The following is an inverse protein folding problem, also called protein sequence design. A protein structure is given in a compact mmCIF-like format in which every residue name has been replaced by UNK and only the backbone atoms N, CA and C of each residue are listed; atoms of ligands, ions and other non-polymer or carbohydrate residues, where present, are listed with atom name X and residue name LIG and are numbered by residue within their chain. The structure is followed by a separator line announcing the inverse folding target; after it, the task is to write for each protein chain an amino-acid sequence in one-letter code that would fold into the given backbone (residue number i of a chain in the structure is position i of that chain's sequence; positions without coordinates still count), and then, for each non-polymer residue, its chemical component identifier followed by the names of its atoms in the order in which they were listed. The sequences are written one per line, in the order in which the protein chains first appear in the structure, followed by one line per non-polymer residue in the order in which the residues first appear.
data_IF_040945388110
#
_entry.id   IF_040945388110
#
_cell.length_a   1.000
_cell.length_b   1.000
_cell.length_c   1.000
_cell.angle_alpha   90.00
_cell.angle_beta   90.00
_cell.angle_gamma   90.00
#
_symmetry.space_group_name_H-M   'P 1'
#
loop_
_entity.id
_entity.type
_entity.pdbx_description
1 polymer ?
#
# COMPACT_ATOMS: atom_id res chain seq x y z
N UNK A 1 -12.32 -5.02 -13.71
CA UNK A 1 -11.52 -4.35 -12.66
C UNK A 1 -10.31 -5.78 -11.84
N UNK A 2 -9.11 -4.99 -11.81
CA UNK A 2 -7.86 -6.26 -11.24
C UNK A 2 -8.01 -6.45 -9.96
N UNK A 3 -8.27 -8.03 -9.65
CA UNK A 3 -8.46 -8.26 -7.98
C UNK A 3 -6.96 -7.82 -7.00
N UNK A 4 -7.28 -7.71 -6.21
CA UNK A 4 -6.74 -6.91 -4.92
C UNK A 4 -5.09 -7.68 -5.02
N UNK A 5 -4.95 -8.75 -5.33
CA UNK A 5 -4.13 -10.15 -4.74
C UNK A 5 -2.94 -9.59 -6.25
N UNK A 6 -3.81 -8.97 -7.01
CA UNK A 6 -2.86 -9.10 -8.74
C UNK A 6 -2.16 -7.49 -8.82
N UNK A 7 -2.79 -6.70 -7.79
CA UNK A 7 -2.56 -5.41 -7.48
C UNK A 7 -1.42 -4.92 -7.12
N UNK A 8 -1.03 -5.98 -5.87
CA UNK A 8 -0.05 -5.77 -4.48
C UNK A 8 0.41 -7.05 -4.42
N UNK A 9 1.95 -6.65 -5.54
CA UNK A 9 2.93 -8.19 -6.02
C UNK A 9 3.63 -8.37 -4.50
N UNK A 10 4.26 -7.14 -3.76
CA UNK A 10 5.14 -7.37 -2.81
C UNK A 10 5.44 -5.93 -1.82
N UNK A 11 5.79 -6.51 -0.68
CA UNK A 11 6.20 -5.33 0.11
C UNK A 11 7.70 -5.09 -0.24
N UNK A 12 8.26 -4.35 -0.53
CA UNK A 12 9.85 -3.11 -0.78
C UNK A 12 10.32 -2.74 0.66
N UNK A 13 11.41 -3.58 1.13
CA UNK A 13 12.03 -3.21 2.43
C UNK A 13 13.63 -2.49 2.15
N UNK A 14 13.93 -1.72 2.36
CA UNK A 14 15.16 -0.71 2.39
C UNK A 14 14.80 0.42 3.66
N UNK A 15 16.24 0.82 3.61
CA UNK A 15 16.49 1.38 4.73
C UNK A 15 15.72 2.59 5.13
N UNK A 16 15.21 3.74 3.78
CA UNK A 16 14.39 4.48 3.31
C UNK A 16 12.90 4.40 3.73
N UNK A 17 12.22 2.78 3.10
CA UNK A 17 11.16 2.19 3.60
C UNK A 17 10.69 1.83 4.69
N UNK A 18 11.84 1.32 5.97
CA UNK A 18 12.37 1.68 7.21
C UNK A 18 11.80 2.84 8.11
N UNK A 19 12.70 3.61 7.59
CA UNK A 19 12.26 5.00 8.19
C UNK A 19 10.52 5.55 8.14
N UNK A 20 10.31 5.38 7.28
CA UNK A 20 9.05 5.61 6.80
C UNK A 20 7.95 5.00 7.48
N UNK A 21 8.36 3.79 8.10
CA UNK A 21 7.04 2.99 9.19
C UNK A 21 6.67 3.59 10.34
N UNK A 22 7.18 4.69 10.79
CA UNK A 22 7.14 5.47 11.91
C UNK A 22 6.23 6.41 11.41
N UNK A 23 6.13 7.05 10.30
CA UNK A 23 5.28 7.72 9.90
C UNK A 23 3.97 7.10 9.19
N UNK A 24 3.49 5.81 9.68
CA UNK A 24 2.74 4.97 8.88
C UNK A 24 2.54 4.94 7.22
N UNK A 25 4.05 5.14 6.77
CA UNK A 25 4.46 5.18 5.38
C UNK A 25 4.93 3.24 4.84
N UNK A 26 3.91 2.50 3.98
CA UNK A 26 4.44 1.44 3.55
C UNK A 26 4.73 1.72 1.94
N UNK A 27 5.40 1.13 1.56
CA UNK A 27 6.29 0.45 0.08
C UNK A 27 6.09 -0.12 -0.28
N UNK A 28 4.76 -0.52 -1.36
CA UNK A 28 4.98 -2.31 -2.36
C UNK A 28 5.29 -1.72 -3.39
N UNK A 29 5.85 -3.18 -4.21
CA UNK A 29 6.13 -2.91 -5.46
C UNK A 29 4.24 -3.73 -5.90
N UNK A 30 4.12 -2.77 -7.23
CA UNK A 30 2.46 -2.66 -7.38
C UNK A 30 2.54 -3.16 -8.94
N UNK A 31 0.70 -3.87 -9.55
CA UNK A 31 1.00 -3.45 -11.06
C UNK A 31 1.29 -2.59 -11.97
N UNK A 32 1.79 -1.92 -12.65
CA UNK A 32 1.84 -1.37 -13.73
C UNK A 32 0.55 -0.76 -13.74
N UNK A 33 -0.08 -1.30 -14.33
CA UNK A 33 -1.51 -0.76 -14.64
C UNK A 33 -2.72 -0.31 -14.00
N UNK A 34 -2.00 -0.73 -12.68
CA UNK A 34 -2.66 -0.06 -11.15
C UNK A 34 -3.13 1.37 -11.06
N UNK A 35 -4.06 2.11 -10.66
CA UNK A 35 -4.70 3.47 -10.18
C UNK A 35 -4.21 3.52 -8.90
N UNK A 36 -4.09 4.21 -8.62
CA UNK A 36 -4.09 4.67 -7.00
C UNK A 36 -5.27 4.57 -6.26
N UNK A 37 -6.74 4.73 -6.82
CA UNK A 37 -7.70 4.39 -5.90
C UNK A 37 -7.69 2.73 -5.81
N UNK A 38 -7.66 1.94 -6.73
CA UNK A 38 -7.43 0.58 -6.82
C UNK A 38 -6.22 -0.31 -6.02
N UNK A 39 -5.39 0.65 -5.61
CA UNK A 39 -4.03 0.35 -4.52
C UNK A 39 -4.17 0.32 -3.39
N UNK A 40 -5.45 2.27 -3.32
CA UNK A 40 -5.71 1.81 -2.06
C UNK A 40 -7.01 1.17 -1.30
N UNK A 41 -8.12 0.76 -2.43
CA UNK A 41 -9.00 -0.36 -2.40
C UNK A 41 -8.05 -1.35 -2.22
N UNK A 42 -7.56 -2.50 -2.80
CA UNK A 42 -6.44 -3.02 -2.17
C UNK A 42 -5.76 -3.56 -1.13
N UNK A 43 -5.40 -2.39 -0.77
CA UNK A 43 -4.54 -2.00 0.33
C UNK A 43 -5.66 -2.84 1.68
N UNK A 44 -6.86 -1.43 1.54
CA UNK A 44 -7.58 -1.46 2.50
C UNK A 44 -8.09 -2.92 2.84
N UNK A 45 -8.40 -3.50 1.86
CA UNK A 45 -9.07 -4.90 1.76
C UNK A 45 -8.15 -6.17 2.22
N UNK A 46 -6.62 -5.73 1.54
CA UNK A 46 -5.62 -7.21 2.17
C UNK A 46 -5.46 -7.06 3.69
N UNK A 47 -4.83 -5.47 3.84
CA UNK A 47 -4.76 -5.82 4.98
C UNK A 47 -5.58 -4.98 6.51
N UNK A 48 -6.94 -5.23 5.65
CA UNK A 48 -7.88 -3.80 7.02
C UNK A 48 -7.39 -3.27 7.82
N UNK A 49 -6.55 -1.87 7.07
CA UNK A 49 -6.04 -0.74 7.33
C UNK A 49 -6.97 0.42 6.89
N UNK A 50 -6.78 1.40 7.13
CA UNK A 50 -7.45 2.60 6.86
C UNK A 50 -6.17 3.46 6.25
N UNK A 51 -6.65 3.49 4.66
CA UNK A 51 -5.86 4.69 4.09
C UNK A 51 -6.01 5.95 3.66
N UNK A 52 -5.15 6.48 4.24
CA UNK A 52 -5.03 8.20 4.05
C UNK A 52 -4.92 8.85 2.81
N UNK A 53 -3.52 8.39 2.21
CA UNK A 53 -2.89 8.67 0.91
C UNK A 53 -2.18 7.40 0.03
N UNK A 54 -2.36 7.74 -1.21
CA UNK A 54 -1.31 6.95 -2.52
C UNK A 54 -0.43 7.94 -3.14
N UNK A 55 0.75 7.61 -2.89
CA UNK A 55 1.94 7.93 -3.85
C UNK A 55 2.24 7.33 -4.94
N UNK A 56 2.08 7.02 -6.28
CA UNK A 56 3.03 6.16 -6.84
C UNK A 56 3.93 6.41 -7.85
N UNK A 57 4.79 5.84 -8.54
CA UNK A 57 5.83 6.57 -9.11
C UNK A 57 6.64 5.41 -10.10
N UNK A 58 7.27 5.69 -11.22
CA UNK A 58 7.56 4.61 -12.11
C UNK A 58 9.02 4.23 -12.45
N UNK A 59 8.95 3.23 -11.46
CA UNK A 59 10.75 2.49 -11.60
C UNK A 59 11.49 1.89 -12.83
N UNK A 60 12.25 2.74 -13.22
CA UNK A 60 12.82 2.35 -14.60
C UNK A 60 13.63 1.06 -14.75
N UNK A 61 13.66 -0.16 -14.86
CA UNK A 61 14.83 -0.82 -15.52
C UNK A 61 16.11 -0.07 -15.67
N UNK A 62 16.96 -1.37 -14.91
CA UNK A 62 18.44 -0.55 -15.28
C UNK A 62 18.85 -2.04 -16.41
N UNK A 63 19.49 -1.16 -17.36
CA UNK A 63 20.69 -1.55 -18.61
C UNK A 63 21.57 -2.98 -17.35
N UNK A 64 21.13 -4.23 -17.99
CA UNK A 64 22.28 -5.21 -16.91
C UNK A 64 22.98 -6.33 -18.35
N UNK A 65 23.64 -6.97 -18.16
CA UNK A 65 24.75 -7.29 -18.84
C UNK A 65 24.79 -8.90 -18.23
N UNK A 66 24.71 -10.05 -18.93
CA UNK A 66 24.77 -11.44 -18.40
C UNK A 66 25.57 -12.07 -19.29
N UNK A 67 26.80 -12.48 -19.14
CA UNK A 67 27.63 -12.73 -20.49
C UNK A 67 27.96 -11.60 -21.66
N UNK A 68 27.79 -12.32 -22.65
CA UNK A 68 27.61 -11.85 -23.41
C UNK A 68 26.20 -10.68 -24.27
N UNK A 69 25.23 -11.17 -23.36
CA UNK A 69 23.80 -10.49 -23.98
C UNK A 69 23.83 -9.58 -22.84
N UNK A 70 23.31 -8.25 -23.61
CA UNK A 70 23.04 -6.96 -22.91
C UNK A 70 21.44 -6.76 -22.92
N UNK A 71 20.79 -6.63 -21.88
CA UNK A 71 19.22 -6.49 -21.56
C UNK A 71 19.07 -5.60 -20.73
N UNK A 72 17.79 -5.51 -20.11
CA UNK A 72 17.39 -4.38 -18.88
C UNK A 72 16.06 -5.51 -18.17
N UNK A 73 16.58 -4.84 -16.72
CA UNK A 73 15.65 -5.14 -15.69
C UNK A 73 14.27 -4.76 -16.19
N UNK A 74 13.36 -5.72 -16.01
CA UNK A 74 11.89 -5.23 -15.64
C UNK A 74 11.77 -3.65 -14.81
N UNK A 75 11.09 -2.74 -15.66
CA UNK A 75 10.49 -1.61 -14.98
C UNK A 75 9.03 -2.26 -14.11
N UNK A 76 9.02 -1.34 -13.06
CA UNK A 76 8.09 -1.54 -11.73
C UNK A 76 7.49 -0.33 -11.28
N UNK A 77 6.40 -0.51 -11.41
CA UNK A 77 5.73 0.45 -10.37
C UNK A 77 5.78 0.12 -8.68
N UNK A 78 6.08 1.73 -8.23
CA UNK A 78 6.03 1.40 -7.16
C UNK A 78 5.03 2.09 -6.14
N UNK A 79 4.51 1.94 -4.92
CA UNK A 79 3.18 2.86 -4.48
C UNK A 79 3.91 3.02 -2.99
N UNK A 80 4.03 4.26 -2.40
CA UNK A 80 4.33 4.11 -1.06
C UNK A 80 2.42 5.00 -0.53
N UNK A 81 2.32 4.22 0.63
CA UNK A 81 0.59 4.18 1.03
C UNK A 81 1.11 4.62 2.36
N UNK A 82 0.17 5.91 2.87
CA UNK A 82 -0.04 6.21 4.03
C UNK A 82 -1.08 5.69 4.45
N UNK A 83 -1.11 5.00 5.71
CA UNK A 83 -1.98 4.56 6.48
C UNK A 83 -2.54 5.67 7.84
N UNK A 84 -3.65 5.20 8.30
CA UNK A 84 -4.08 6.01 9.72
C UNK A 84 -3.34 4.75 10.87
N UNK A 85 -2.76 6.13 11.85
CA UNK A 85 -2.42 4.73 12.78
C UNK A 85 -2.77 4.77 13.94
N UNK A 86 -3.95 6.13 13.95
CA UNK A 86 -4.82 6.27 14.77
C UNK A 86 -6.55 5.73 14.77
N UNK A 87 -6.92 4.78 13.55
CA UNK A 87 -8.21 5.25 13.34
C UNK A 87 -9.21 4.76 13.90
N UNK A 88 -9.56 6.12 13.79
CA UNK A 88 -10.91 6.53 14.56
C UNK A 88 -12.58 5.65 13.83
N UNK A 89 -13.23 5.47 14.97
CA UNK A 89 -14.08 5.04 14.42
C UNK A 89 -15.18 5.64 13.55
N UNK A 90 -15.62 5.29 11.94
CA UNK A 90 -16.66 6.23 11.64
C UNK A 90 -17.76 6.44 12.53
N UNK A 91 -18.38 7.76 12.59
CA UNK A 91 -19.76 8.21 13.60
C UNK A 91 -20.35 8.52 12.54
N UNK A 92 -21.59 7.73 12.55
CA UNK A 92 -22.43 8.48 11.48
C UNK A 92 -24.16 8.54 12.71
N UNK A 93 -24.81 10.00 12.24
CA UNK A 93 -25.64 10.34 12.82
C UNK A 93 -27.03 9.26 12.48
N UNK A 94 -27.31 9.09 13.30
CA UNK A 94 -28.92 7.67 13.38
C UNK A 94 -29.73 8.64 13.19
N UNK A 95 -31.03 8.09 12.90
CA UNK A 95 -32.25 9.08 12.90
C UNK A 95 -32.78 9.13 14.03
N UNK A 96 -32.89 10.39 14.72
CA UNK A 96 -33.30 10.82 16.00
C UNK A 96 -31.82 11.43 16.54
N UNK A 97 -30.90 12.00 15.99
CA UNK A 97 -29.26 12.50 16.49
C UNK A 97 -28.85 12.03 17.41
N UNK A 98 -29.08 10.44 17.70
CA UNK A 98 -28.01 9.80 18.42
C UNK A 98 -26.80 9.47 17.27
N UNK A 99 -25.37 9.51 17.99
CA UNK A 99 -24.03 9.04 17.47
C UNK A 99 -24.30 7.24 17.57
N UNK A 100 -24.07 6.63 16.38
CA UNK A 100 -23.82 5.64 16.30
C UNK A 100 -22.36 5.45 15.72
N UNK A 101 -21.63 4.22 16.61
CA UNK A 101 -20.22 4.05 15.95
C UNK A 101 -20.08 2.93 14.93
N UNK A 102 -19.33 3.13 13.90
CA UNK A 102 -19.29 1.86 12.89
C UNK A 102 -18.60 0.83 13.61
N UNK A 103 -18.53 -0.80 13.01
CA UNK A 103 -18.06 -1.61 13.65
C UNK A 103 -16.73 -1.77 13.30
N UNK A 104 -16.56 -1.42 11.74
CA UNK A 104 -15.00 -1.84 11.61
C UNK A 104 -13.91 -1.78 12.22
N UNK A 105 -13.29 -2.56 12.72
CA UNK A 105 -11.82 -2.35 13.14
C UNK A 105 -10.88 -2.52 12.58
N UNK A 106 -10.01 -1.52 11.84
CA UNK A 106 -8.65 -1.47 11.44
C UNK A 106 -7.45 -1.59 12.08
N UNK A 107 -6.39 -1.88 11.53
CA UNK A 107 -5.05 -2.75 11.79
C UNK A 107 -4.24 -1.27 11.82
N UNK A 108 -2.97 -0.53 12.95
CA UNK A 108 -2.22 0.09 12.74
C UNK A 108 -0.93 0.07 12.72
N UNK A 109 -0.83 -1.32 12.22
CA UNK A 109 0.51 -1.89 11.05
C UNK A 109 0.04 -3.02 10.22
N UNK A 110 1.42 -3.08 9.65
CA UNK A 110 0.96 -4.17 8.18
C UNK A 110 1.92 -4.96 8.39
N UNK A 111 1.66 -6.21 8.54
CA UNK A 111 2.43 -7.58 8.99
C UNK A 111 3.44 -7.95 8.04
N UNK A 112 3.09 -7.18 6.73
CA UNK A 112 4.36 -7.71 5.63
C UNK A 112 5.39 -7.44 6.06
N UNK A 113 6.00 -6.22 6.86
CA UNK A 113 6.83 -5.34 7.25
C UNK A 113 7.46 -5.66 8.46
N UNK A 114 7.19 -6.58 9.03
CA UNK A 114 7.50 -6.95 10.31
C UNK A 114 8.50 -7.80 10.78
N UNK A 115 9.30 -8.78 9.94
CA UNK A 115 9.88 -9.72 9.51
C UNK A 115 11.74 -9.94 9.65
N UNK A 116 12.55 -8.63 10.14
CA UNK A 116 13.80 -8.31 10.07
C UNK A 116 14.04 -8.77 11.56
#
# INVERSE_FOLDING_TARGET
MMVAEEIIIAPVVTEKSNNGLQDGKYTFKVNKKATKIEIANAVEKLFNVKVLNVNTMMVKGKKKRVGYHQGMTSSWKKAIVTIDIDPKASTYLAKGGKETKGTKKFKDSIDAFSGV
#
